data_IF_935922150007
#
_entry.id   IF_935922150007
#
_cell.length_a   1.000
_cell.length_b   1.000
_cell.length_c   1.000
_cell.angle_alpha   90.00
_cell.angle_beta   90.00
_cell.angle_gamma   90.00
#
_symmetry.space_group_name_H-M   'P 1'
#
loop_
_entity.id
_entity.type
_entity.pdbx_description
1 polymer ?
#
# COMPACT_ATOMS: atom_id res chain seq x y z
N UNK A 1 28.57 26.24 12.93
CA UNK A 1 28.55 25.07 12.09
C UNK A 1 27.50 24.87 13.15
N UNK A 2 25.83 24.69 12.79
CA UNK A 2 24.97 24.26 13.65
C UNK A 2 23.87 23.44 12.63
N UNK A 3 23.64 22.36 12.11
CA UNK A 3 22.65 21.71 11.24
C UNK A 3 21.27 21.54 12.16
N UNK A 4 20.24 22.12 11.20
CA UNK A 4 18.93 21.94 11.77
C UNK A 4 18.19 22.33 10.02
N UNK A 5 18.33 21.01 9.32
CA UNK A 5 17.45 21.04 8.40
C UNK A 5 16.90 19.74 8.65
N UNK A 6 15.70 18.96 9.26
CA UNK A 6 15.30 18.13 8.73
C UNK A 6 13.96 18.29 9.78
N UNK A 7 12.92 19.47 9.07
CA UNK A 7 11.58 19.55 9.41
C UNK A 7 10.77 20.19 7.68
N UNK A 8 10.43 19.07 7.09
CA UNK A 8 10.15 19.25 5.39
C UNK A 8 9.18 18.13 4.76
N UNK A 9 8.37 17.66 5.82
CA UNK A 9 7.60 16.06 4.93
C UNK A 9 6.28 16.36 5.05
N UNK A 10 5.77 17.11 6.05
CA UNK A 10 4.04 17.10 6.36
C UNK A 10 3.24 18.18 6.28
N UNK A 11 3.64 19.01 6.10
CA UNK A 11 2.76 20.61 5.60
C UNK A 11 2.92 21.05 4.49
N UNK A 12 1.72 20.68 3.82
CA UNK A 12 0.49 21.52 3.04
C UNK A 12 -0.36 22.09 3.56
N UNK A 13 -0.98 22.89 3.49
CA UNK A 13 -2.09 23.76 3.70
C UNK A 13 -3.22 23.21 3.49
N UNK A 14 -4.29 23.20 4.02
CA UNK A 14 -5.47 23.20 3.60
C UNK A 14 -6.18 23.62 5.00
N UNK A 15 -6.56 25.02 4.36
CA UNK A 15 -7.51 25.54 5.42
C UNK A 15 -9.01 26.35 4.77
N UNK A 16 -9.96 26.06 5.14
CA UNK A 16 -11.35 26.24 4.89
C UNK A 16 -12.04 25.17 4.31
N UNK A 17 -13.02 24.56 5.08
CA UNK A 17 -14.39 23.96 4.78
C UNK A 17 -14.49 22.73 5.25
N UNK A 18 -15.27 22.84 6.07
CA UNK A 18 -16.57 22.28 6.26
C UNK A 18 -16.40 20.49 6.13
N UNK A 19 -16.62 19.75 7.14
CA UNK A 19 -17.06 18.59 7.64
C UNK A 19 -17.56 17.18 6.45
N UNK A 20 -16.52 17.17 5.25
CA UNK A 20 -16.44 16.10 3.87
C UNK A 20 -15.34 15.25 4.05
N UNK A 21 -14.07 15.83 4.59
CA UNK A 21 -12.40 15.49 4.01
C UNK A 21 -12.25 14.00 4.48
N UNK A 22 -12.55 13.86 5.40
CA UNK A 22 -12.19 12.67 5.71
C UNK A 22 -12.62 11.25 4.53
N UNK A 23 -13.35 11.19 4.38
CA UNK A 23 -13.75 10.16 2.84
C UNK A 23 -13.20 10.27 1.68
N UNK A 24 -13.02 11.59 1.36
CA UNK A 24 -11.93 12.16 0.63
C UNK A 24 -10.69 12.11 0.02
N UNK A 25 -9.85 12.25 1.57
CA UNK A 25 -8.66 12.23 1.85
C UNK A 25 -8.26 10.40 2.07
N UNK A 26 -9.13 9.52 2.70
CA UNK A 26 -8.96 8.66 2.64
C UNK A 26 -9.16 7.49 1.52
N UNK A 27 -9.91 7.98 0.61
CA UNK A 27 -10.34 7.05 -0.96
C UNK A 27 -8.95 7.54 -1.22
N UNK A 28 -8.63 9.17 -1.86
CA UNK A 28 -7.39 9.28 -2.54
C UNK A 28 -5.97 8.19 -1.60
N UNK A 29 -6.03 8.13 -0.48
CA UNK A 29 -5.01 7.46 -0.26
C UNK A 29 -5.20 5.93 -0.58
N UNK A 30 -5.89 5.39 -0.29
CA UNK A 30 -6.49 4.23 -1.05
C UNK A 30 -6.41 4.03 -2.36
N UNK A 31 -6.45 4.65 -3.26
CA UNK A 31 -6.33 4.86 -4.79
C UNK A 31 -4.57 5.08 -4.67
N UNK A 32 -4.24 5.56 -3.93
CA UNK A 32 -2.42 5.34 -4.16
C UNK A 32 -1.81 4.44 -3.29
N UNK A 33 -2.10 3.93 -2.46
CA UNK A 33 -1.64 2.31 -2.30
C UNK A 33 -2.20 1.34 -3.05
N UNK A 34 -3.24 1.30 -3.82
CA UNK A 34 -3.69 0.48 -4.83
C UNK A 34 -2.49 0.40 -5.84
N UNK A 35 -2.05 1.83 -6.37
CA UNK A 35 -1.35 1.70 -7.20
C UNK A 35 -0.16 1.52 -7.44
N UNK A 36 0.21 1.68 -5.77
CA UNK A 36 2.20 1.78 -5.39
C UNK A 36 1.65 -0.05 -5.51
N UNK A 37 0.65 -0.90 -4.70
CA UNK A 37 0.85 -1.80 -4.81
C UNK A 37 0.59 -3.22 -6.21
N UNK A 38 -0.03 -2.50 -7.22
CA UNK A 38 0.21 -2.76 -8.73
C UNK A 38 1.69 -2.43 -9.51
N UNK A 39 2.18 -1.48 -8.93
CA UNK A 39 3.59 -0.76 -9.77
C UNK A 39 4.12 -2.21 -9.24
N UNK A 40 4.31 -2.67 -7.40
CA UNK A 40 5.05 -3.69 -7.05
C UNK A 40 4.92 -4.92 -7.59
N UNK A 41 3.80 -5.70 -7.83
CA UNK A 41 2.94 -6.33 -8.73
C UNK A 41 3.83 -6.63 -9.85
N UNK A 42 3.18 -5.58 -10.91
CA UNK A 42 3.91 -5.80 -12.06
C UNK A 42 5.75 -5.71 -12.80
N UNK A 43 6.11 -5.32 -11.36
CA UNK A 43 7.54 -5.09 -11.24
C UNK A 43 8.13 -6.51 -10.98
N UNK A 44 7.36 -7.17 -10.12
CA UNK A 44 7.73 -9.02 -9.99
C UNK A 44 7.19 -9.60 -10.82
N UNK A 45 5.95 -9.29 -11.93
CA UNK A 45 5.82 -9.55 -12.92
C UNK A 45 6.77 -9.67 -14.29
N UNK A 46 7.74 -9.18 -14.11
CA UNK A 46 8.38 -8.53 -15.31
C UNK A 46 8.07 -8.15 -16.62
N UNK A 47 7.60 -7.17 -16.50
CA UNK A 47 7.93 -6.13 -17.72
C UNK A 47 7.09 -6.50 -18.77
N UNK A 48 6.73 -8.00 -19.20
CA UNK A 48 5.95 -7.98 -20.72
C UNK A 48 4.41 -8.60 -20.16
N UNK A 49 4.12 -8.14 -19.12
CA UNK A 49 2.70 -8.81 -18.86
C UNK A 49 1.62 -7.75 -18.64
N UNK A 50 0.40 -7.70 -19.29
CA UNK A 50 -0.73 -6.61 -19.11
C UNK A 50 -0.81 -6.10 -17.80
N UNK A 51 -0.99 -5.28 -17.40
CA UNK A 51 -1.65 -4.34 -15.88
C UNK A 51 -2.29 -5.07 -15.52
N UNK A 52 -1.94 -5.23 -14.37
CA UNK A 52 -2.70 -6.23 -13.18
C UNK A 52 -3.97 -5.84 -12.91
N UNK A 53 -5.06 -6.84 -12.90
CA UNK A 53 -6.25 -5.92 -12.60
C UNK A 53 -6.22 -6.42 -10.54
N UNK A 54 -7.20 -4.81 -10.23
CA UNK A 54 -6.83 -4.87 -8.81
C UNK A 54 -7.74 -6.46 -7.86
N UNK A 55 -8.60 -7.07 -8.79
CA UNK A 55 -9.34 -8.19 -8.17
C UNK A 55 -9.05 -9.13 -8.87
N UNK A 56 -7.95 -9.64 -9.45
CA UNK A 56 -7.05 -10.57 -10.42
C UNK A 56 -6.19 -11.57 -9.04
N UNK A 57 -6.37 -12.58 -9.04
CA UNK A 57 -5.79 -13.82 -8.40
C UNK A 57 -4.30 -13.44 -8.54
N UNK A 58 -3.42 -13.09 -7.50
CA UNK A 58 -1.78 -12.60 -7.76
C UNK A 58 -1.25 -14.37 -8.36
N UNK A 59 -1.71 -15.51 -7.15
CA UNK A 59 -1.57 -16.68 -8.07
C UNK A 59 -1.54 -17.07 -9.60
N UNK A 60 -2.95 -16.40 -9.77
CA UNK A 60 -3.29 -16.69 -11.76
C UNK A 60 -2.76 -15.87 -12.54
N UNK A 61 -2.26 -14.61 -11.99
CA UNK A 61 -0.84 -14.20 -12.68
C UNK A 61 0.47 -14.59 -12.65
N UNK A 62 0.66 -16.09 -12.11
CA UNK A 62 2.00 -16.54 -12.07
C UNK A 62 3.14 -16.04 -11.09
N UNK A 63 2.49 -15.00 -9.92
CA UNK A 63 3.14 -15.13 -8.66
C UNK A 63 3.30 -16.53 -7.66
N UNK A 64 5.03 -17.02 -7.85
CA UNK A 64 5.20 -17.78 -6.85
C UNK A 64 4.91 -17.56 -5.33
N UNK A 65 4.88 -18.74 -4.55
CA UNK A 65 4.74 -18.40 -3.04
C UNK A 65 5.99 -17.56 -2.84
N UNK A 66 7.53 -17.82 -3.29
CA UNK A 66 8.35 -16.55 -3.17
C UNK A 66 8.22 -15.35 -3.68
N UNK A 67 7.71 -14.84 -4.54
CA UNK A 67 7.55 -13.41 -5.07
C UNK A 67 6.41 -12.92 -4.59
N UNK A 68 5.28 -13.61 -3.86
CA UNK A 68 4.42 -13.69 -2.87
C UNK A 68 5.14 -12.91 -1.60
N UNK A 69 6.17 -13.50 -0.64
CA UNK A 69 6.82 -13.22 0.35
C UNK A 69 7.28 -11.93 0.34
N UNK A 70 7.86 -12.11 -0.69
CA UNK A 70 9.03 -10.86 -1.48
C UNK A 70 8.31 -9.49 -2.06
N UNK A 71 7.05 -9.39 -2.19
CA UNK A 71 6.09 -8.31 -2.55
C UNK A 71 5.83 -8.26 -0.96
N UNK A 72 5.40 -8.65 -0.40
CA UNK A 72 4.79 -8.30 1.45
C UNK A 72 5.62 -7.97 1.80
N UNK A 73 6.60 -8.32 1.71
CA UNK A 73 8.09 -7.68 2.88
C UNK A 73 8.49 -6.37 2.32
N UNK A 74 8.32 -6.15 0.90
CA UNK A 74 8.71 -4.62 -0.06
C UNK A 74 7.02 -3.95 0.94
N UNK A 75 5.87 -4.44 0.81
CA UNK A 75 4.70 -3.42 1.42
C UNK A 75 5.19 -3.01 2.61
N UNK A 76 5.31 -4.36 3.47
CA UNK A 76 5.42 -4.07 5.10
C UNK A 76 6.54 -2.81 4.92
N UNK A 77 7.96 -2.70 4.40
CA UNK A 77 8.89 -1.71 3.98
C UNK A 77 8.32 -0.43 4.07
N UNK A 78 7.78 -0.53 2.78
CA UNK A 78 7.77 0.60 2.22
C UNK A 78 6.36 1.80 2.84
N UNK A 79 5.57 0.85 3.64
CA UNK A 79 4.35 1.92 4.00
C UNK A 79 4.17 1.72 5.82
N UNK A 80 5.75 0.99 6.20
CA UNK A 80 6.25 0.82 7.43
C UNK A 80 5.10 0.06 8.32
N UNK A 81 4.13 -0.87 7.78
CA UNK A 81 3.28 -1.53 8.30
C UNK A 81 3.80 -2.93 8.72
N UNK A 82 3.51 -3.49 9.48
CA UNK A 82 3.79 -4.96 9.88
C UNK A 82 2.57 -6.23 9.56
N UNK A 83 2.35 -7.14 8.68
CA UNK A 83 1.16 -7.48 8.88
C UNK A 83 1.40 -8.81 9.92
N UNK A 84 -0.32 -9.37 10.55
CA UNK A 84 0.55 -10.20 11.81
C UNK A 84 1.14 -11.35 11.00
N UNK A 85 1.84 -12.10 11.87
CA UNK A 85 2.66 -13.28 11.36
C UNK A 85 1.45 -14.40 11.52
N UNK A 86 -0.17 -14.11 12.07
CA UNK A 86 -0.67 -15.39 11.71
C UNK A 86 -1.75 -15.28 10.34
N UNK A 87 -1.19 -13.70 8.97
CA UNK A 87 -1.97 -13.59 7.91
C UNK A 87 -1.01 -14.14 7.03
N UNK A 88 -0.82 -15.10 6.48
CA UNK A 88 0.41 -15.92 5.68
C UNK A 88 0.13 -15.01 4.55
N UNK A 89 1.00 -15.33 3.75
CA UNK A 89 1.36 -14.65 2.66
C UNK A 89 0.31 -15.14 1.20
N UNK A 90 -0.51 -15.86 1.77
CA UNK A 90 -1.65 -16.88 0.79
C UNK A 90 -2.90 -16.52 1.07
N UNK A 91 -2.73 -15.63 1.87
CA UNK A 91 -4.49 -14.93 2.91
C UNK A 91 -4.63 -13.68 1.57
N UNK A 92 -3.53 -13.13 1.14
CA UNK A 92 -4.19 -11.85 -0.23
C UNK A 92 -3.94 -12.64 -1.22
N UNK A 93 -5.14 -12.95 -1.70
CA UNK A 93 -6.00 -13.44 -3.38
C UNK A 93 -5.46 -12.25 -4.27
N UNK A 94 -6.07 -11.41 -3.85
CA UNK A 94 -5.52 -10.18 -5.00
C UNK A 94 -5.15 -8.88 -4.55
N UNK A 95 -5.24 -8.12 -5.15
CA UNK A 95 -4.10 -6.71 -4.69
C UNK A 95 -5.00 -5.41 -4.46
N UNK A 96 -6.43 -5.71 -4.18
CA UNK A 96 -7.32 -5.21 -3.92
C UNK A 96 -7.41 -5.47 -1.92
N UNK A 97 -6.99 -6.70 -2.02
CA UNK A 97 -7.41 -7.47 -0.69
C UNK A 97 -6.18 -6.41 0.53
N UNK A 98 -4.43 -6.84 -0.77
CA UNK A 98 -3.91 -6.10 0.08
C UNK A 98 -3.66 -5.00 0.24
N UNK A 99 -3.95 -3.96 -0.90
CA UNK A 99 -4.21 -2.68 -0.76
C UNK A 99 -5.36 -2.25 0.27
N UNK A 100 -6.40 -2.77 0.58
CA UNK A 100 -7.53 -2.88 1.29
C UNK A 100 -6.94 -3.47 3.07
N UNK A 101 -6.16 -4.21 3.37
CA UNK A 101 -5.41 -4.92 4.49
C UNK A 101 -4.47 -3.40 5.08
N UNK A 102 -3.67 -2.94 3.67
CA UNK A 102 -2.38 -1.99 4.04
C UNK A 102 -3.25 -0.59 3.83
N UNK A 103 -3.84 -0.30 3.91
CA UNK A 103 -5.28 0.86 4.31
C UNK A 103 -5.71 0.66 5.42
N UNK A 104 -6.01 -0.05 5.78
CA UNK A 104 -6.59 -0.64 7.66
C UNK A 104 -5.27 -0.59 8.34
N UNK A 105 -4.52 -0.70 8.26
CA UNK A 105 -3.07 -0.66 9.27
C UNK A 105 -2.69 0.66 8.79
N UNK A 106 -2.33 1.31 7.92
CA UNK A 106 -1.86 2.67 7.87
C UNK A 106 -3.01 3.40 8.87
N UNK A 107 -4.52 3.59 8.72
CA UNK A 107 -5.53 4.18 9.68
C UNK A 107 -5.15 4.13 10.50
N UNK A 108 -4.68 2.67 11.15
CA UNK A 108 -5.16 2.27 12.44
C UNK A 108 -4.04 2.84 12.98
N UNK A 109 -2.72 2.96 12.63
CA UNK A 109 -1.53 3.68 13.04
C UNK A 109 -1.27 4.88 13.47
N UNK A 110 -2.38 5.71 12.61
CA UNK A 110 -2.89 7.49 12.26
C UNK A 110 -3.54 7.82 14.24
N UNK A 111 -4.53 6.88 14.13
CA UNK A 111 -5.43 7.10 15.37
C UNK A 111 -4.41 6.36 17.01
N UNK A 112 -3.31 6.10 16.63
CA UNK A 112 -2.95 5.97 17.89
C UNK A 112 -1.68 6.66 18.56
#
# INVERSE_FOLDING_TARGET
>A
MRSTQTEAACRTRIDEGKSTVADADDAAERTGIEAAITALVTRSLGGGQPKPQPHQELRALGLDSQSLVALIATVERQFGIQFGLDTPPEAFASIAQLSDEVSRLCSAQIAK
#
